data_IF_814725760463
#
_entry.id   IF_814725760463
#
_cell.length_a   1.000
_cell.length_b   1.000
_cell.length_c   1.000
_cell.angle_alpha   90.00
_cell.angle_beta   90.00
_cell.angle_gamma   90.00
#
_symmetry.space_group_name_H-M   'P 1'
#
loop_
_entity.id
_entity.type
_entity.pdbx_description
1 polymer ?
#
# COMPACT_ATOMS: atom_id res chain seq x y z
N UNK A 1 -20.72 -17.69 19.56
CA UNK A 1 -20.24 -16.73 18.92
C UNK A 1 -18.86 -16.69 18.88
N UNK A 2 -17.88 -17.02 17.69
CA UNK A 2 -16.69 -16.91 18.18
C UNK A 2 -15.89 -15.73 19.03
N UNK A 3 -15.41 -15.97 19.38
CA UNK A 3 -14.50 -14.48 20.27
C UNK A 3 -13.86 -14.19 19.18
N UNK A 4 -13.75 -12.87 18.73
CA UNK A 4 -13.15 -11.72 17.38
C UNK A 4 -11.59 -11.61 18.83
N UNK A 5 -10.63 -11.70 17.66
CA UNK A 5 -9.64 -10.88 18.15
C UNK A 5 -9.08 -9.76 17.38
N UNK A 6 -8.76 -8.39 17.86
CA UNK A 6 -7.93 -7.64 16.80
C UNK A 6 -6.71 -7.76 16.50
N UNK A 7 -6.71 -7.91 15.31
CA UNK A 7 -5.40 -8.43 13.95
C UNK A 7 -4.20 -7.68 14.17
N UNK A 8 -4.56 -6.26 14.78
CA UNK A 8 -3.37 -5.45 15.06
C UNK A 8 -2.56 -6.26 16.56
N UNK A 9 -1.00 -6.99 16.10
CA UNK A 9 -0.37 -7.02 16.98
C UNK A 9 -0.21 -6.80 18.15
N UNK A 10 0.01 -5.59 18.59
CA UNK A 10 -0.09 -4.61 19.19
C UNK A 10 -1.04 -4.23 20.01
N UNK A 11 -2.11 -4.96 19.67
CA UNK A 11 -3.45 -4.27 20.08
C UNK A 11 -4.35 -5.92 20.80
N UNK A 12 -4.62 -6.56 19.94
CA UNK A 12 -4.59 -7.60 20.56
C UNK A 12 -5.85 -7.86 21.34
N UNK A 13 -6.83 -6.72 21.57
CA UNK A 13 -8.51 -6.60 22.16
C UNK A 13 -9.39 -7.35 21.58
N UNK A 14 -9.87 -7.93 22.70
CA UNK A 14 -10.96 -9.27 22.38
C UNK A 14 -12.43 -8.30 22.19
N UNK A 15 -12.68 -6.64 22.70
CA UNK A 15 -13.59 -6.09 22.86
C UNK A 15 -13.66 -4.78 22.06
N UNK A 16 -14.52 -4.48 21.48
CA UNK A 16 -14.89 -3.05 20.66
C UNK A 16 -16.32 -2.86 20.01
N UNK A 17 -16.56 -1.78 20.62
CA UNK A 17 -17.73 -1.24 20.35
C UNK A 17 -18.31 -1.21 18.63
N UNK A 18 -17.38 -1.74 17.74
CA UNK A 18 -17.96 -2.00 16.49
C UNK A 18 -16.70 -2.50 16.00
N UNK A 19 -17.06 -3.57 15.16
CA UNK A 19 -15.54 -4.56 14.25
C UNK A 19 -15.60 -4.17 13.07
N UNK A 20 -14.38 -3.55 12.39
CA UNK A 20 -13.90 -3.13 11.15
C UNK A 20 -13.14 -4.23 10.39
N UNK A 21 -13.15 -4.29 9.01
CA UNK A 21 -12.75 -4.85 8.43
C UNK A 21 -11.44 -4.08 7.66
N UNK A 22 -10.61 -5.25 7.46
CA UNK A 22 -8.95 -4.34 7.56
C UNK A 22 -8.37 -5.12 6.16
N UNK A 23 -7.17 -5.47 6.58
CA UNK A 23 -6.48 -5.78 4.49
C UNK A 23 -6.88 -7.45 4.64
N UNK A 24 -6.63 -7.42 3.33
CA UNK A 24 -7.29 -9.03 2.66
C UNK A 24 -6.36 -9.95 3.31
N UNK A 25 -7.03 -11.22 3.83
CA UNK A 25 -6.05 -12.01 4.49
C UNK A 25 -5.76 -13.16 3.17
N UNK A 26 -4.75 -13.91 3.62
CA UNK A 26 -3.95 -14.96 2.89
C UNK A 26 -5.24 -16.05 2.47
N UNK A 27 -5.86 -16.04 3.78
CA UNK A 27 -6.94 -17.29 3.84
C UNK A 27 -8.03 -16.65 2.58
N UNK A 28 -8.23 -15.54 1.90
CA UNK A 28 -9.22 -15.17 2.01
C UNK A 28 -9.92 -14.45 3.24
N UNK A 29 -10.77 -13.65 2.60
CA UNK A 29 -11.89 -12.91 4.26
C UNK A 29 -10.47 -11.11 4.47
N UNK A 30 -11.50 -10.92 5.31
CA UNK A 30 -10.27 -9.20 5.31
C UNK A 30 -10.05 -9.52 7.21
N UNK A 31 -9.17 -8.99 7.69
CA UNK A 31 -8.48 -8.91 8.76
C UNK A 31 -9.65 -8.16 9.90
N UNK A 32 -9.89 -8.79 11.09
CA UNK A 32 -10.80 -8.33 12.08
C UNK A 32 -10.16 -7.31 12.58
N UNK A 33 -10.55 -5.73 12.60
CA UNK A 33 -9.81 -4.88 13.45
C UNK A 33 -10.84 -3.93 14.50
N UNK A 34 -10.59 -4.48 16.08
CA UNK A 34 -11.21 -3.03 16.65
C UNK A 34 -11.56 -1.19 16.00
N UNK A 35 -12.30 -0.39 17.14
CA UNK A 35 -12.91 0.41 16.23
C UNK A 35 -11.81 1.62 15.73
N UNK A 36 -10.45 1.52 16.69
CA UNK A 36 -9.23 2.51 16.63
C UNK A 36 -8.47 1.74 15.58
N UNK A 37 -8.26 0.82 15.30
CA UNK A 37 -7.59 -0.08 14.53
C UNK A 37 -7.41 0.24 13.30
N UNK A 38 -9.04 -0.33 13.10
CA UNK A 38 -9.46 -0.07 12.00
C UNK A 38 -9.85 1.39 10.97
N UNK A 39 -10.03 2.19 12.26
CA UNK A 39 -10.22 3.53 11.82
C UNK A 39 -9.10 4.11 11.00
N UNK A 40 -7.76 4.02 11.73
CA UNK A 40 -6.30 3.91 10.96
C UNK A 40 -6.49 3.40 9.71
N UNK A 41 -6.98 2.46 9.91
CA UNK A 41 -7.09 1.42 8.59
C UNK A 41 -7.81 1.75 7.36
N UNK A 42 -8.83 2.75 7.93
CA UNK A 42 -9.67 3.31 6.51
C UNK A 42 -9.13 4.61 6.17
N UNK A 43 -8.77 5.21 6.77
CA UNK A 43 -7.69 6.71 6.93
C UNK A 43 -6.12 6.57 5.95
N UNK A 44 -5.88 5.24 5.88
CA UNK A 44 -4.66 4.67 5.01
C UNK A 44 -3.62 5.34 6.19
N UNK A 45 -3.57 5.27 7.22
CA UNK A 45 -2.44 5.59 8.33
C UNK A 45 -2.36 4.66 9.12
N UNK A 46 -2.83 3.52 9.25
CA UNK A 46 -2.15 2.20 9.88
C UNK A 46 -1.02 1.94 10.12
N UNK A 47 0.06 2.14 9.21
CA UNK A 47 1.41 1.63 9.39
C UNK A 47 1.88 2.61 9.97
N UNK A 48 1.32 4.14 9.75
CA UNK A 48 2.30 5.33 10.25
C UNK A 48 2.10 5.41 11.78
N UNK A 49 1.03 5.48 12.07
CA UNK A 49 0.62 4.43 13.36
C UNK A 49 1.19 3.47 14.47
N UNK A 50 1.34 2.42 13.48
CA UNK A 50 1.61 1.14 14.30
C UNK A 50 2.90 0.38 14.23
N UNK A 51 3.57 0.81 13.04
CA UNK A 51 4.68 0.52 12.35
C UNK A 51 5.56 0.86 12.53
N UNK A 52 5.49 2.66 12.42
CA UNK A 52 6.54 3.69 12.57
C UNK A 52 8.12 3.00 12.62
N UNK A 53 8.14 2.32 13.70
CA UNK A 53 9.35 1.88 13.99
C UNK A 53 9.79 0.43 13.17
N UNK A 54 9.18 -0.36 12.78
CA UNK A 54 9.44 -1.08 11.78
C UNK A 54 10.57 -0.99 10.60
N UNK A 55 11.12 -1.63 9.89
CA UNK A 55 12.09 -1.25 8.92
C UNK A 55 11.04 -1.67 7.62
N UNK A 56 11.73 -1.43 6.62
CA UNK A 56 11.00 -1.81 5.31
C UNK A 56 10.23 -0.17 4.85
N UNK A 57 10.35 0.82 5.84
CA UNK A 57 9.96 2.59 4.89
C UNK A 57 10.87 2.40 3.55
N UNK A 58 9.97 3.25 2.59
CA UNK A 58 10.55 3.84 1.82
C UNK A 58 9.49 4.33 0.74
N UNK A 59 10.22 5.85 -0.06
CA UNK A 59 9.25 7.17 -0.28
C UNK A 59 8.60 6.65 -1.67
N UNK A 60 7.98 7.13 -1.79
CA UNK A 60 7.11 7.16 -3.24
C UNK A 60 8.34 7.99 -3.66
N UNK A 61 8.74 7.60 -5.48
CA UNK A 61 9.56 7.75 -6.33
C UNK A 61 9.19 9.44 -7.06
N UNK A 62 7.72 9.61 -7.06
CA UNK A 62 6.84 10.58 -7.42
C UNK A 62 7.25 11.72 -6.53
N UNK A 63 6.19 11.52 -5.36
CA UNK A 63 5.90 12.53 -4.16
C UNK A 63 6.53 12.26 -3.11
N UNK A 64 7.35 11.50 -2.94
CA UNK A 64 8.35 11.26 -1.72
C UNK A 64 7.13 10.98 -0.43
N UNK A 65 6.09 10.64 -0.66
CA UNK A 65 5.29 9.92 0.52
C UNK A 65 5.73 8.54 1.30
N UNK A 66 6.09 8.83 2.51
CA UNK A 66 6.14 7.45 2.95
C UNK A 66 5.39 6.45 3.09
N UNK A 67 6.13 4.96 2.71
CA UNK A 67 5.03 4.16 2.72
C UNK A 67 5.60 2.98 3.18
N UNK A 68 5.12 1.82 3.61
CA UNK A 68 6.10 0.56 4.32
C UNK A 68 5.87 -0.57 4.25
N UNK A 69 7.02 -1.14 3.13
CA UNK A 69 6.56 -2.21 2.20
C UNK A 69 6.95 -3.05 3.13
N UNK A 70 6.49 -4.71 2.64
CA UNK A 70 6.83 -5.86 2.92
C UNK A 70 5.64 -5.55 4.15
N UNK A 71 4.88 -5.45 4.54
CA UNK A 71 3.48 -5.22 4.99
C UNK A 71 2.14 -5.41 4.28
N UNK A 72 1.61 -6.41 5.23
CA UNK A 72 0.19 -7.12 4.63
C UNK A 72 -0.90 -5.21 4.38
N UNK A 73 -0.86 -4.95 5.46
CA UNK A 73 -1.61 -3.67 5.58
C UNK A 73 -1.55 -2.72 4.83
N UNK A 74 -0.37 -2.02 4.35
CA UNK A 74 -0.16 -1.71 2.97
C UNK A 74 -0.06 -2.26 1.79
N UNK A 75 -0.52 -3.35 1.86
CA UNK A 75 0.15 -3.60 0.35
C UNK A 75 -0.79 -2.88 -0.74
N UNK A 76 -2.43 -2.48 -0.69
CA UNK A 76 -2.59 -1.83 -1.65
C UNK A 76 -2.55 -0.39 -1.65
N UNK A 77 -1.76 0.15 -1.03
CA UNK A 77 -1.16 1.62 -0.70
C UNK A 77 -0.33 1.84 -2.02
N UNK A 78 0.83 0.90 -2.74
CA UNK A 78 1.71 1.24 -3.24
C UNK A 78 1.61 -0.08 -4.96
N UNK A 79 2.35 0.72 -5.56
CA UNK A 79 3.19 -0.43 -6.84
C UNK A 79 4.68 -0.36 -6.90
N UNK A 80 5.36 -1.46 -6.89
CA UNK A 80 6.33 -1.81 -7.68
C UNK A 80 6.56 -1.17 -9.10
N UNK A 81 7.52 -0.09 -9.19
CA UNK A 81 7.82 0.50 -10.65
C UNK A 81 8.69 -0.32 -11.66
N UNK A 82 8.46 -0.27 -12.88
CA UNK A 82 9.51 -1.56 -13.60
C UNK A 82 10.71 -1.07 -13.66
N UNK A 83 11.17 0.44 -13.28
CA UNK A 83 12.49 1.33 -12.93
C UNK A 83 12.87 1.22 -12.32
N UNK A 84 12.17 0.18 -10.99
CA UNK A 84 12.68 0.27 -9.55
C UNK A 84 12.40 1.08 -8.57
N UNK A 85 12.13 0.99 -7.46
CA UNK A 85 12.07 2.33 -6.87
C UNK A 85 10.02 1.65 -6.23
N UNK A 86 8.88 2.64 -5.71
CA UNK A 86 7.94 2.63 -5.66
C UNK A 86 6.73 3.85 -5.57
N UNK A 87 5.78 3.20 -6.52
CA UNK A 87 4.80 4.44 -6.78
C UNK A 87 3.74 4.27 -5.38
N UNK A 88 3.19 5.45 -4.59
CA UNK A 88 1.97 5.44 -3.85
C UNK A 88 0.65 5.09 -4.75
N UNK A 89 -0.29 4.41 -4.75
CA UNK A 89 -1.32 3.92 -5.30
C UNK A 89 -1.81 5.44 -6.28
N UNK A 90 -2.21 6.46 -5.89
CA UNK A 90 -2.16 7.76 -6.62
C UNK A 90 -1.43 8.00 -7.69
N UNK A 91 0.26 8.27 -7.05
CA UNK A 91 0.98 8.20 -8.20
C UNK A 91 0.94 7.57 -9.23
N UNK A 92 1.29 5.83 -9.25
CA UNK A 92 1.43 4.80 -9.98
C UNK A 92 0.29 4.75 -10.81
N UNK A 93 -1.37 5.01 -10.38
CA UNK A 93 -2.53 5.26 -11.66
C UNK A 93 -2.28 6.54 -12.40
N UNK A 94 -1.70 7.53 -11.96
CA UNK A 94 -1.95 8.49 -12.85
C UNK A 94 -0.62 8.45 -13.93
N UNK A 95 0.42 7.69 -13.66
CA UNK A 95 1.65 7.45 -14.69
C UNK A 95 0.99 6.58 -15.93
N UNK A 96 -0.44 5.64 -15.45
CA UNK A 96 -0.66 5.07 -16.41
C UNK A 96 -1.00 5.19 -18.29
N UNK A 97 -1.16 6.40 -18.02
CA UNK A 97 -0.86 7.26 -19.88
C UNK A 97 0.73 6.67 -19.80
N UNK A 98 1.68 6.58 -19.33
CA UNK A 98 3.11 6.11 -19.50
C UNK A 98 3.87 5.15 -20.01
N UNK A 99 2.69 3.97 -19.15
CA UNK A 99 2.75 2.41 -19.65
C UNK A 99 2.81 2.10 -21.06
N UNK A 100 1.95 3.05 -21.90
CA UNK A 100 1.60 3.01 -23.41
C UNK A 100 2.61 4.17 -24.24
N UNK A 101 3.23 4.92 -23.74
CA UNK A 101 4.17 5.69 -24.19
C UNK A 101 5.87 5.65 -23.99
N UNK A 102 6.37 4.55 -24.01
CA UNK A 102 7.85 4.06 -23.79
C UNK A 102 8.17 3.35 -25.13
N UNK A 103 7.08 2.70 -25.51
CA UNK A 103 7.00 1.85 -27.16
C UNK A 103 7.42 3.12 -28.07
N UNK A 104 6.68 4.51 -27.26
CA UNK A 104 7.45 5.04 -28.87
C UNK A 104 8.28 5.90 -29.18
N UNK A 105 9.03 5.92 -27.48
CA UNK A 105 10.52 6.73 -27.88
C UNK A 105 11.20 5.92 -28.22
N UNK A 106 11.42 4.56 -28.44
CA UNK A 106 12.23 4.20 -29.25
C UNK A 106 12.04 4.37 -30.73
N UNK A 107 10.78 4.78 -31.36
CA UNK A 107 10.93 4.93 -32.93
C UNK A 107 11.56 6.76 -32.84
N UNK A 108 12.24 7.38 -32.09
CA UNK A 108 12.41 8.75 -32.94
C UNK A 108 13.89 8.41 -32.91
N UNK A 109 15.09 7.56 -32.32
CA UNK A 109 16.46 7.38 -33.08
C UNK A 109 16.75 6.56 -34.01
N UNK A 110 16.62 6.37 -35.25
CA UNK A 110 16.86 5.68 -35.87
C UNK A 110 15.77 5.88 -37.76
N UNK A 111 16.43 7.53 -38.08
CA UNK A 111 16.59 7.49 -39.48
C UNK A 111 17.51 8.81 -39.71
N UNK A 112 18.66 8.62 -39.34
CA UNK A 112 20.11 9.78 -39.82
C UNK A 112 20.13 10.13 -40.69
N UNK A 113 19.73 11.04 -41.55
CA UNK A 113 19.97 11.66 -43.26
C UNK A 113 21.50 11.01 -43.25
N UNK A 114 21.57 10.29 -44.48
CA UNK A 114 22.22 10.83 -46.14
C UNK A 114 21.73 10.17 -46.31
#
# INVERSE_FOLDING_TARGET
MGSRICMNASCGTTTTLEWKNGWLLRSGGFAHLCRTCGSSYDNSTYCERFHLEETGWRDCSVCGKHLHCGCIASKSLYEFLDYGGIGCISCAKSTRPYSVRLTLVILCYGDGST
#
